data_IF_259455395965
#
_entry.id   IF_259455395965
#
_cell.length_a   1.000
_cell.length_b   1.000
_cell.length_c   1.000
_cell.angle_alpha   90.00
_cell.angle_beta   90.00
_cell.angle_gamma   90.00
#
_symmetry.space_group_name_H-M   'P 1'
#
loop_
_entity.id
_entity.type
_entity.pdbx_description
1 polymer ?
#
# COMPACT_ATOMS: atom_id res chain seq x y z
N UNK A 1 -3.50 23.68 -11.26
CA UNK A 1 -2.23 23.04 -10.90
C UNK A 1 -2.98 21.70 -11.79
N UNK A 2 -1.63 21.36 -12.87
CA UNK A 2 -1.76 20.40 -13.52
C UNK A 2 -1.41 19.23 -13.08
N UNK A 3 -1.40 17.94 -13.44
CA UNK A 3 -1.20 16.99 -12.26
C UNK A 3 -0.44 16.06 -13.54
N UNK A 4 -0.45 15.95 -14.53
CA UNK A 4 0.02 15.09 -15.48
C UNK A 4 0.96 15.97 -16.89
N UNK A 5 2.16 15.03 -17.11
CA UNK A 5 3.59 15.05 -18.12
C UNK A 5 2.79 14.93 -19.32
N UNK A 6 2.80 15.85 -20.37
CA UNK A 6 2.28 15.82 -22.64
C UNK A 6 3.20 15.10 -23.12
N UNK A 7 3.93 14.09 -22.33
CA UNK A 7 5.28 13.28 -23.23
C UNK A 7 4.43 12.01 -23.35
N UNK A 8 3.63 10.77 -24.47
CA UNK A 8 2.95 9.90 -24.71
C UNK A 8 3.99 9.09 -23.80
N UNK A 9 4.95 8.70 -23.74
CA UNK A 9 5.52 7.50 -23.64
C UNK A 9 5.78 7.59 -22.25
N UNK A 10 6.01 8.66 -21.45
CA UNK A 10 6.03 8.64 -19.89
C UNK A 10 4.70 8.67 -19.43
N UNK A 11 3.48 9.02 -19.88
CA UNK A 11 1.93 8.84 -19.77
C UNK A 11 2.27 7.37 -19.55
N UNK A 12 2.35 6.68 -20.61
CA UNK A 12 2.32 4.77 -20.56
C UNK A 12 2.91 4.32 -19.24
N UNK A 13 3.94 5.00 -19.22
CA UNK A 13 4.88 4.51 -17.94
C UNK A 13 4.17 4.82 -16.53
N UNK A 14 3.46 6.27 -16.64
CA UNK A 14 3.18 6.34 -15.29
C UNK A 14 1.96 5.11 -14.99
N UNK A 15 0.88 5.15 -15.88
CA UNK A 15 0.01 4.47 -16.17
C UNK A 15 -0.11 3.21 -15.32
N UNK A 16 1.08 2.61 -16.41
CA UNK A 16 1.70 1.34 -16.32
C UNK A 16 1.81 0.94 -14.73
N UNK A 17 2.88 1.84 -14.34
CA UNK A 17 3.48 1.90 -12.85
C UNK A 17 2.33 2.28 -12.07
N UNK A 18 0.76 2.60 -12.06
CA UNK A 18 -0.16 2.94 -10.99
C UNK A 18 -0.68 1.67 -10.96
N UNK A 19 -1.23 1.04 -12.74
CA UNK A 19 -1.60 -0.21 -12.74
C UNK A 19 -1.18 -1.71 -11.96
N UNK A 20 0.42 -1.39 -12.03
CA UNK A 20 1.31 -2.43 -11.77
C UNK A 20 0.96 -2.48 -9.83
N UNK A 21 0.98 -1.06 -9.29
CA UNK A 21 0.75 -0.41 -8.27
C UNK A 21 -0.18 -1.31 -6.78
N UNK A 22 -1.41 -0.84 -8.36
CA UNK A 22 -2.98 -1.42 -7.78
C UNK A 22 -3.14 -2.39 -7.90
N UNK A 23 -2.28 -3.16 -9.08
CA UNK A 23 -2.67 -5.34 -8.75
C UNK A 23 -2.01 -5.48 -7.92
N UNK A 24 -0.46 -4.55 -7.09
CA UNK A 24 0.08 -5.41 -6.37
C UNK A 24 -0.82 -5.41 -4.65
N UNK A 25 -1.17 -4.15 -4.74
CA UNK A 25 -1.54 -4.10 -3.33
C UNK A 25 -3.08 -4.93 -3.51
N UNK A 26 -4.04 -4.94 -4.90
CA UNK A 26 -5.37 -5.70 -5.13
C UNK A 26 -4.57 -7.56 -4.40
N UNK A 27 -3.43 -7.48 -5.13
CA UNK A 27 -3.05 -9.40 -4.84
C UNK A 27 -2.49 -9.38 -3.35
N UNK A 28 -2.26 -8.42 -2.66
CA UNK A 28 -1.88 -8.31 -1.57
C UNK A 28 -2.70 -8.80 -0.67
N UNK A 29 -3.78 -8.07 -0.74
CA UNK A 29 -5.24 -7.68 -0.03
C UNK A 29 -5.88 -9.09 -0.10
N UNK A 30 -5.68 -9.83 -1.49
CA UNK A 30 -6.65 -10.91 -1.60
C UNK A 30 -6.05 -12.49 -1.19
N UNK A 31 -4.38 -12.13 -1.01
CA UNK A 31 -3.27 -13.12 -0.10
C UNK A 31 -3.89 -12.82 1.36
N UNK A 32 -4.05 -11.70 1.88
CA UNK A 32 -3.87 -11.21 3.41
C UNK A 32 -5.48 -11.98 3.68
N UNK A 33 -6.27 -11.90 3.16
CA UNK A 33 -7.92 -12.46 3.65
C UNK A 33 -7.83 -13.72 3.32
N UNK A 34 -7.28 -14.23 2.18
CA UNK A 34 -7.33 -16.00 2.30
C UNK A 34 -6.51 -16.18 3.20
N UNK A 35 -5.17 -15.85 3.73
CA UNK A 35 -4.43 -16.06 4.84
C UNK A 35 -5.30 -16.05 5.98
N UNK A 36 -5.56 -15.10 6.40
CA UNK A 36 -6.80 -14.90 7.54
C UNK A 36 -8.25 -15.84 7.81
N UNK A 37 -8.75 -16.15 6.30
CA UNK A 37 -10.04 -17.14 6.22
C UNK A 37 -9.22 -18.46 6.96
N UNK A 38 -7.40 -18.79 6.50
CA UNK A 38 -7.15 -19.86 6.64
C UNK A 38 -7.00 -20.35 8.43
N UNK A 39 -6.49 -18.87 8.89
CA UNK A 39 -6.01 -19.01 10.36
C UNK A 39 -7.45 -19.07 11.46
N UNK A 40 -8.32 -18.11 10.80
CA UNK A 40 -9.36 -18.49 11.19
C UNK A 40 -10.16 -19.61 11.50
N UNK A 41 -9.69 -20.76 10.50
CA UNK A 41 -10.21 -21.88 10.39
C UNK A 41 -9.19 -22.75 11.78
N UNK A 42 -8.44 -22.88 12.20
CA UNK A 42 -7.86 -23.28 13.39
C UNK A 42 -9.21 -22.76 14.73
N UNK A 43 -9.77 -21.23 14.93
CA UNK A 43 -10.64 -21.41 16.07
C UNK A 43 -11.41 -22.22 16.07
N UNK A 44 -11.83 -23.07 15.14
CA UNK A 44 -13.26 -24.54 14.95
C UNK A 44 -12.71 -24.92 16.26
N UNK A 45 -11.85 -25.46 16.31
CA UNK A 45 -11.71 -26.47 17.12
C UNK A 45 -11.98 -25.96 18.89
N UNK A 46 -11.46 -24.89 18.97
CA UNK A 46 -11.85 -23.80 20.18
C UNK A 46 -13.27 -23.44 20.53
N UNK A 47 -14.26 -23.17 19.39
CA UNK A 47 -15.51 -23.55 19.47
C UNK A 47 -16.23 -24.37 19.72
N UNK A 48 -15.91 -25.20 19.50
CA UNK A 48 -16.38 -26.77 19.70
C UNK A 48 -15.90 -27.07 21.21
N UNK A 49 -15.00 -26.84 21.30
CA UNK A 49 -14.10 -27.12 22.84
C UNK A 49 -15.12 -26.03 23.98
N UNK A 50 -15.42 -24.79 23.46
CA UNK A 50 -16.03 -24.33 24.27
C UNK A 50 -17.61 -24.55 24.39
N UNK A 51 -18.17 -25.45 23.47
CA UNK A 51 -19.84 -25.19 23.41
C UNK A 51 -19.59 -26.51 24.11
N UNK A 52 -18.98 -27.59 24.14
CA UNK A 52 -19.16 -28.87 24.81
C UNK A 52 -18.76 -28.42 26.19
N UNK A 53 -17.72 -27.62 27.04
CA UNK A 53 -17.02 -27.41 27.93
C UNK A 53 -18.89 -26.73 28.52
N UNK A 54 -19.28 -25.56 28.13
CA UNK A 54 -20.27 -24.72 28.51
C UNK A 54 -21.40 -25.68 29.19
N UNK A 55 -22.09 -26.64 27.39
CA UNK A 55 -23.04 -27.72 28.09
C UNK A 55 -22.85 -28.70 29.21
N UNK A 56 -21.50 -29.46 29.10
CA UNK A 56 -21.30 -30.05 30.22
C UNK A 56 -21.17 -29.45 31.45
N UNK A 57 -21.10 -28.31 31.68
CA UNK A 57 -20.97 -27.44 32.81
C UNK A 57 -21.98 -27.51 33.45
N UNK A 58 -23.16 -27.13 32.52
CA UNK A 58 -24.72 -26.84 32.87
C UNK A 58 -25.31 -28.05 32.98
N UNK A 59 -24.96 -29.45 32.16
CA UNK A 59 -25.34 -30.28 32.88
C UNK A 59 -24.85 -31.35 33.71
N UNK A 60 -24.27 -30.75 34.37
CA UNK A 60 -23.56 -31.59 35.48
C UNK A 60 -23.55 -30.49 37.03
N UNK A 61 -23.94 -28.79 36.62
CA UNK A 61 -24.51 -28.34 37.71
C UNK A 61 -25.87 -28.33 37.67
N UNK A 62 -26.50 -28.63 37.23
CA UNK A 62 -28.46 -29.01 37.05
C UNK A 62 -28.22 -30.07 37.42
N UNK A 63 -27.20 -31.42 37.38
CA UNK A 63 -27.68 -32.78 38.17
C UNK A 63 -26.86 -32.29 39.46
N UNK A 64 -25.76 -32.01 39.92
CA UNK A 64 -25.32 -31.74 41.09
C UNK A 64 -26.57 -30.87 41.66
N UNK A 65 -27.27 -30.27 41.51
CA UNK A 65 -28.77 -29.18 41.80
C UNK A 65 -29.61 -29.93 42.37
N UNK A 66 -29.77 -30.97 41.24
CA UNK A 66 -31.03 -32.27 41.81
C UNK A 66 -30.49 -33.35 42.47
N UNK A 67 -28.91 -33.88 42.69
CA UNK A 67 -28.57 -34.68 43.47
C UNK A 67 -28.71 -33.88 45.07
N UNK A 68 -28.16 -32.85 44.78
CA UNK A 68 -28.42 -31.68 46.15
C UNK A 68 -29.74 -32.19 47.28
N UNK A 69 -30.95 -33.02 46.72
CA UNK A 69 -32.46 -32.93 47.13
C UNK A 69 -32.48 -34.09 47.60
N UNK A 70 -31.50 -35.55 47.43
CA UNK A 70 -31.76 -36.44 48.10
C UNK A 70 -30.94 -36.45 49.61
N UNK A 71 -32.25 -37.02 50.48
CA UNK A 71 -31.83 -37.08 51.47
C UNK A 71 -30.88 -38.05 52.37
N UNK A 72 -30.40 -37.37 53.41
CA UNK A 72 -29.01 -38.15 54.17
C UNK A 72 -27.64 -37.94 53.15
N UNK A 73 -28.07 -37.94 52.01
CA UNK A 73 -26.51 -37.91 51.03
C UNK A 73 -26.58 -37.27 50.06
N UNK A 74 -27.26 -36.40 49.54
CA UNK A 74 -27.27 -34.91 48.87
C UNK A 74 -25.83 -34.30 48.51
N UNK A 75 -25.23 -33.77 49.72
CA UNK A 75 -24.53 -33.33 49.62
C UNK A 75 -22.91 -33.99 49.48
N UNK A 76 -23.24 -35.42 49.72
CA UNK A 76 -22.01 -36.09 49.00
C UNK A 76 -21.63 -36.22 47.44
N UNK A 77 -22.90 -36.22 47.42
CA UNK A 77 -23.49 -36.70 45.71
C UNK A 77 -23.17 -34.88 44.85
N UNK A 78 -23.51 -34.16 45.71
CA UNK A 78 -23.38 -32.71 44.88
C UNK A 78 -21.82 -32.45 44.98
N UNK A 79 -20.97 -32.51 45.22
CA UNK A 79 -19.53 -32.16 44.99
C UNK A 79 -18.95 -32.47 44.26
N UNK A 80 -19.50 -33.67 44.07
CA UNK A 80 -18.66 -34.12 42.52
C UNK A 80 -18.95 -33.86 41.70
N UNK A 81 -20.09 -33.39 41.77
CA UNK A 81 -21.02 -33.10 40.51
C UNK A 81 -20.68 -31.28 40.06
N UNK A 82 -20.56 -31.00 40.96
CA UNK A 82 -20.10 -28.96 40.88
C UNK A 82 -18.68 -29.34 40.34
N UNK A 83 -17.95 -30.06 41.24
CA UNK A 83 -16.44 -29.93 40.60
C UNK A 83 -16.11 -30.25 39.49
N UNK A 84 -17.09 -30.98 39.08
CA UNK A 84 -16.56 -32.06 37.44
C UNK A 84 -17.54 -30.31 36.52
N UNK A 85 -18.19 -29.62 36.83
CA UNK A 85 -19.54 -28.89 36.44
C UNK A 85 -18.47 -27.43 36.17
N UNK A 86 -17.66 -27.25 37.35
CA UNK A 86 -16.28 -25.96 37.42
C UNK A 86 -15.05 -26.55 36.52
N UNK A 87 -14.96 -27.62 36.15
CA UNK A 87 -13.93 -28.44 35.19
C UNK A 87 -14.30 -28.44 33.59
N UNK A 88 -15.71 -28.10 33.54
CA UNK A 88 -16.13 -27.88 32.31
C UNK A 88 -16.17 -26.36 31.99
N UNK A 89 -16.32 -25.62 32.93
CA UNK A 89 -16.23 -24.21 32.47
C UNK A 89 -14.61 -23.66 32.56
N UNK A 90 -13.86 -24.29 32.83
CA UNK A 90 -12.20 -24.51 32.68
C UNK A 90 -11.61 -24.61 31.07
N UNK A 91 -12.62 -26.01 30.82
CA UNK A 91 -12.49 -26.46 29.17
C UNK A 91 -13.27 -25.17 27.95
N UNK A 92 -14.46 -24.53 28.90
CA UNK A 92 -14.65 -23.77 27.89
C UNK A 92 -13.82 -22.53 28.17
N UNK A 93 -13.43 -21.76 29.18
CA UNK A 93 -12.72 -20.76 29.20
C UNK A 93 -11.43 -21.22 27.90
N UNK A 94 -10.59 -21.92 28.34
CA UNK A 94 -9.79 -22.34 27.34
C UNK A 94 -10.47 -22.70 26.00
N UNK A 95 -11.17 -23.26 25.49
CA UNK A 95 -11.60 -23.07 24.34
C UNK A 95 -11.80 -21.57 24.00
N UNK A 96 -12.18 -20.43 24.79
CA UNK A 96 -12.20 -18.61 24.33
C UNK A 96 -11.59 -18.05 24.46
N UNK A 97 -10.06 -18.52 25.00
CA UNK A 97 -9.01 -18.26 25.34
C UNK A 97 -8.18 -18.81 23.52
N UNK A 98 -8.04 -20.09 23.08
CA UNK A 98 -7.61 -20.55 21.72
C UNK A 98 -8.09 -19.96 20.26
N UNK A 99 -9.67 -19.26 20.81
CA UNK A 99 -10.05 -18.27 19.77
C UNK A 99 -9.85 -17.06 19.97
N UNK A 100 -9.80 -16.30 21.19
CA UNK A 100 -8.98 -14.93 20.80
C UNK A 100 -7.81 -15.30 20.47
N UNK A 101 -6.61 -16.20 20.96
CA UNK A 101 -5.44 -15.86 20.30
C UNK A 101 -5.38 -16.08 19.09
N UNK A 102 -6.17 -16.89 18.05
CA UNK A 102 -6.55 -17.70 17.08
C UNK A 102 -6.50 -16.26 15.79
N UNK A 103 -7.65 -15.41 16.62
CA UNK A 103 -8.08 -14.06 15.88
C UNK A 103 -7.15 -13.24 16.02
N UNK A 104 -6.47 -13.05 17.51
CA UNK A 104 -5.32 -11.99 17.30
C UNK A 104 -4.30 -12.10 16.11
N UNK A 105 -4.06 -13.45 16.44
CA UNK A 105 -2.88 -13.56 15.28
C UNK A 105 -3.47 -13.76 13.56
N UNK A 106 -4.36 -13.81 13.37
CA UNK A 106 -5.38 -13.86 12.04
C UNK A 106 -5.44 -12.17 11.98
N UNK A 107 -5.16 -11.25 12.48
CA UNK A 107 -5.32 -10.08 12.81
C UNK A 107 -4.00 -9.41 12.82
N UNK A 108 -2.78 -9.67 13.48
CA UNK A 108 -1.66 -9.02 12.81
C UNK A 108 -1.08 -9.68 11.65
N UNK A 109 -1.30 -10.98 11.66
CA UNK A 109 -0.98 -11.68 10.10
C UNK A 109 -1.45 -11.17 8.86
N UNK A 110 -2.95 -10.08 9.08
CA UNK A 110 -3.81 -9.32 7.94
C UNK A 110 -3.03 -8.53 7.59
N UNK A 111 -2.67 -7.87 8.73
CA UNK A 111 -1.96 -6.12 9.14
C UNK A 111 -0.68 -6.12 8.26
N UNK A 112 0.10 -7.69 8.50
CA UNK A 112 1.60 -7.18 8.52
C UNK A 112 1.61 -7.42 7.01
N UNK A 113 0.76 -8.57 6.55
CA UNK A 113 1.10 -8.99 4.85
C UNK A 113 -0.10 -7.57 4.25
N UNK A 114 -0.80 -7.15 4.51
CA UNK A 114 -1.05 -5.70 3.70
C UNK A 114 0.09 -4.92 3.97
N UNK A 115 0.47 -3.96 4.96
CA UNK A 115 1.30 -3.06 5.01
C UNK A 115 2.68 -3.17 4.34
N UNK A 116 3.62 -4.33 4.78
CA UNK A 116 4.36 -4.19 3.87
C UNK A 116 4.44 -4.50 2.83
N UNK A 117 3.85 -5.01 1.75
CA UNK A 117 3.66 -4.71 0.03
C UNK A 117 3.44 -2.96 0.29
N UNK A 118 2.29 -2.64 0.58
CA UNK A 118 1.69 -0.88 0.52
C UNK A 118 3.27 -0.06 0.55
N UNK A 119 3.49 -0.14 1.77
CA UNK A 119 4.77 0.69 2.07
C UNK A 119 5.80 0.48 1.51
N UNK A 120 6.08 -0.75 1.13
CA UNK A 120 7.19 -1.03 -0.40
C UNK A 120 6.83 -0.51 -1.49
N UNK A 121 5.30 -0.69 -1.98
CA UNK A 121 5.02 0.24 -3.18
C UNK A 121 5.07 1.52 -3.36
N UNK A 122 4.82 2.03 -1.88
CA UNK A 122 4.71 3.51 -1.79
C UNK A 122 6.51 4.11 -1.49
N UNK A 123 6.97 3.63 -1.14
CA UNK A 123 8.92 3.89 -1.07
C UNK A 123 9.21 3.65 -2.34
N UNK A 124 8.67 2.93 -3.20
CA UNK A 124 9.07 2.61 -4.76
C UNK A 124 8.43 3.63 -5.67
N UNK A 125 7.13 3.98 -5.14
CA UNK A 125 6.72 4.74 -6.56
C UNK A 125 6.40 6.34 -5.48
N UNK A 126 6.50 6.69 -4.36
CA UNK A 126 6.66 8.03 -3.87
C UNK A 126 7.70 8.90 -4.69
N UNK A 127 9.27 8.50 -4.22
CA UNK A 127 10.34 9.34 -4.41
C UNK A 127 10.60 9.97 -5.79
N UNK A 128 9.94 8.67 -7.05
CA UNK A 128 10.59 9.15 -8.48
C UNK A 128 8.75 10.66 -8.85
N UNK A 129 7.88 10.33 -8.08
CA UNK A 129 6.92 10.90 -8.32
C UNK A 129 7.25 12.40 -7.81
N UNK A 130 7.36 12.52 -6.58
CA UNK A 130 7.83 13.64 -5.60
C UNK A 130 8.68 15.00 -6.44
N UNK A 131 9.88 13.75 -6.65
CA UNK A 131 11.08 14.49 -7.58
C UNK A 131 10.23 15.19 -8.50
N UNK A 132 9.54 14.80 -9.58
CA UNK A 132 9.07 15.12 -11.22
C UNK A 132 7.96 16.15 -10.58
N UNK A 133 7.30 16.12 -9.72
CA UNK A 133 5.89 17.10 -9.18
C UNK A 133 7.47 18.62 -8.88
N UNK A 134 8.19 18.26 -8.17
CA UNK A 134 9.04 18.97 -8.22
C UNK A 134 10.01 20.13 -8.86
N UNK A 135 10.57 19.41 -9.84
CA UNK A 135 11.31 19.43 -10.97
C UNK A 135 10.62 20.02 -12.43
N UNK A 136 9.25 19.78 -12.36
CA UNK A 136 8.16 20.62 -13.42
C UNK A 136 8.01 21.66 -12.81
N UNK A 137 7.92 22.15 -11.41
CA UNK A 137 7.15 23.23 -10.90
C UNK A 137 8.36 24.23 -11.26
N UNK A 138 9.72 23.83 -10.58
CA UNK A 138 10.73 25.07 -10.63
C UNK A 138 10.95 25.50 -12.07
N UNK A 139 10.97 24.40 -13.66
CA UNK A 139 11.46 24.63 -14.90
C UNK A 139 9.92 25.48 -15.40
N UNK A 140 9.18 25.13 -15.04
CA UNK A 140 7.52 26.22 -15.60
C UNK A 140 8.06 27.46 -14.62
N UNK A 141 8.21 27.68 -14.11
CA UNK A 141 8.37 29.16 -13.25
C UNK A 141 9.29 30.20 -14.32
N UNK A 142 10.91 29.06 -14.29
CA UNK A 142 11.73 29.88 -14.94
C UNK A 142 11.59 29.87 -16.41
N UNK A 143 10.67 29.11 -17.00
CA UNK A 143 10.02 29.47 -18.42
C UNK A 143 9.07 30.35 -18.79
N UNK A 144 8.23 30.33 -18.13
CA UNK A 144 7.15 31.87 -18.06
C UNK A 144 7.56 32.79 -17.70
N UNK A 145 8.61 33.36 -17.32
CA UNK A 145 9.26 34.46 -17.03
C UNK A 145 10.66 35.16 -17.83
N UNK A 146 10.49 36.15 -17.86
CA UNK A 146 11.15 36.58 -18.80
C UNK A 146 12.53 36.47 -19.37
N UNK A 147 12.77 36.49 -20.40
CA UNK A 147 14.15 35.43 -21.13
C UNK A 147 14.10 34.16 -20.74
N UNK A 148 13.05 33.78 -20.43
CA UNK A 148 12.79 32.13 -20.30
C UNK A 148 12.98 30.78 -21.60
N UNK A 149 12.88 32.08 -23.15
CA UNK A 149 12.82 30.74 -24.48
C UNK A 149 14.67 30.79 -24.26
N UNK A 150 15.64 32.19 -23.84
CA UNK A 150 16.82 32.20 -23.59
C UNK A 150 17.65 31.78 -22.93
N UNK A 151 17.02 31.36 -21.43
CA UNK A 151 17.81 30.01 -20.74
C UNK A 151 17.30 28.74 -20.73
N UNK A 152 16.52 28.60 -22.06
CA UNK A 152 15.96 27.45 -22.71
C UNK A 152 17.07 26.92 -23.66
N UNK A 153 17.26 27.88 -24.46
CA UNK A 153 18.24 27.72 -25.44
C UNK A 153 19.53 27.68 -24.86
N UNK A 154 19.82 28.42 -23.93
CA UNK A 154 21.49 28.07 -23.04
C UNK A 154 21.48 26.79 -22.74
N UNK A 155 20.17 25.95 -22.04
CA UNK A 155 20.63 25.25 -21.31
C UNK A 155 20.65 23.80 -22.65
N UNK A 156 20.09 24.11 -23.43
CA UNK A 156 20.12 23.07 -24.79
C UNK A 156 22.03 23.15 -25.05
N UNK A 157 22.30 24.31 -25.14
CA UNK A 157 23.24 25.04 -25.97
C UNK A 157 24.63 24.13 -24.98
N UNK A 158 24.36 24.28 -23.62
CA UNK A 158 25.20 23.08 -22.82
C UNK A 158 24.97 22.37 -22.31
N UNK A 159 24.12 21.58 -23.03
CA UNK A 159 23.52 20.41 -22.96
C UNK A 159 24.18 18.99 -23.79
N UNK A 160 23.93 17.37 -24.11
CA UNK A 160 24.66 16.64 -24.62
C UNK A 160 24.16 16.96 -26.21
N UNK A 161 25.20 16.74 -26.95
CA UNK A 161 25.41 16.88 -28.43
C UNK A 161 24.53 16.54 -29.02
N UNK A 162 24.15 15.13 -28.95
CA UNK A 162 22.74 14.92 -29.59
C UNK A 162 21.55 15.64 -30.03
N UNK A 163 21.23 16.68 -29.04
CA UNK A 163 19.84 17.36 -29.08
C UNK A 163 20.07 18.24 -30.10
N UNK A 164 21.60 18.94 -30.57
CA UNK A 164 21.90 19.85 -31.80
C UNK A 164 21.76 19.14 -32.98
N UNK A 165 21.96 17.95 -32.87
CA UNK A 165 22.23 17.00 -34.12
C UNK A 165 20.84 17.06 -34.52
N UNK A 166 19.66 17.24 -34.10
CA UNK A 166 18.42 17.52 -34.68
C UNK A 166 17.96 18.28 -35.49
N UNK A 167 18.76 19.76 -35.69
CA UNK A 167 18.28 20.80 -35.88
C UNK A 167 19.87 20.95 -37.01
N UNK A 168 19.48 21.51 -38.39
CA UNK A 168 19.94 22.32 -39.01
C UNK A 168 20.99 22.88 -38.53
N UNK A 169 22.10 23.00 -39.12
CA UNK A 169 23.62 24.21 -38.11
C UNK A 169 23.16 24.71 -39.07
N UNK A 170 23.01 26.41 -38.16
CA UNK A 170 22.53 27.79 -39.28
C UNK A 170 24.19 28.71 -39.47
N UNK A 171 24.19 29.12 -40.09
CA UNK A 171 25.28 29.65 -40.53
C UNK A 171 26.45 30.51 -39.47
N UNK A 172 27.33 29.94 -39.52
CA UNK A 172 28.40 30.23 -38.02
C UNK A 172 27.87 29.30 -36.61
N UNK A 173 27.05 28.36 -36.81
CA UNK A 173 27.12 27.72 -35.83
C UNK A 173 25.97 28.33 -34.54
N UNK A 174 25.52 27.27 -33.92
CA UNK A 174 23.93 28.04 -33.31
C UNK A 174 24.89 29.05 -31.89
N UNK A 175 25.75 28.95 -31.29
CA UNK A 175 26.61 29.37 -30.50
C UNK A 175 26.59 31.30 -31.03
N UNK A 176 26.83 31.13 -32.15
CA UNK A 176 27.01 32.46 -32.84
C UNK A 176 25.76 33.30 -33.32
N UNK A 177 25.01 32.45 -33.69
CA UNK A 177 23.68 32.88 -33.84
C UNK A 177 23.05 33.08 -32.39
N UNK A 178 23.03 32.18 -31.53
CA UNK A 178 22.57 32.81 -30.01
C UNK A 178 23.14 34.21 -29.75
N UNK A 179 24.75 34.30 -29.72
CA UNK A 179 25.08 35.73 -29.65
C UNK A 179 24.45 36.78 -30.51
N UNK A 180 23.63 36.33 -31.48
CA UNK A 180 23.40 37.46 -31.88
C UNK A 180 21.96 37.76 -32.08
N UNK A 181 21.10 37.40 -31.06
CA UNK A 181 19.87 37.30 -30.84
C UNK A 181 18.46 36.94 -32.13
N UNK A 182 19.12 35.89 -32.76
CA UNK A 182 18.76 35.46 -34.13
C UNK A 182 17.21 34.46 -33.10
N UNK A 183 16.16 35.43 -33.44
CA UNK A 183 14.59 34.80 -32.55
C UNK A 183 14.41 33.75 -33.23
N UNK A 184 14.83 33.10 -34.52
CA UNK A 184 14.60 31.84 -34.83
C UNK A 184 14.82 30.48 -34.56
N UNK A 185 16.61 31.12 -34.22
CA UNK A 185 17.26 29.39 -33.94
C UNK A 185 16.78 29.50 -31.91
N UNK A 186 16.77 31.21 -31.32
CA UNK A 186 16.51 30.78 -30.11
C UNK A 186 15.36 29.92 -29.89
N UNK A 187 13.78 30.25 -30.56
CA UNK A 187 12.69 29.90 -30.36
C UNK A 187 12.96 28.30 -30.91
N UNK A 188 13.71 27.69 -31.82
CA UNK A 188 13.71 25.98 -31.69
C UNK A 188 14.90 25.59 -31.23
N UNK A 189 15.40 25.90 -30.04
CA UNK A 189 16.24 25.86 -29.12
C UNK A 189 15.56 25.79 -28.35
N UNK A 190 14.60 26.87 -27.79
CA UNK A 190 13.91 26.57 -26.76
C UNK A 190 13.03 25.60 -27.05
N UNK A 191 12.60 25.04 -27.83
CA UNK A 191 11.11 24.34 -28.51
C UNK A 191 11.86 22.45 -27.91
N UNK A 192 13.34 22.30 -28.34
CA UNK A 192 13.87 21.51 -27.94
C UNK A 192 13.86 21.18 -26.57
N UNK A 193 14.62 22.52 -25.60
CA UNK A 193 14.53 22.63 -24.46
C UNK A 193 12.95 22.42 -23.67
N UNK A 194 11.66 22.88 -24.01
CA UNK A 194 10.75 22.32 -24.01
C UNK A 194 9.81 20.73 -24.12
N UNK A 195 10.24 20.28 -25.44
CA UNK A 195 10.21 19.20 -25.44
C UNK A 195 10.70 18.14 -24.44
N UNK A 196 11.90 18.59 -24.17
CA UNK A 196 12.87 17.81 -22.85
C UNK A 196 12.58 17.74 -21.58
N UNK A 197 12.08 18.96 -21.25
CA UNK A 197 10.63 19.44 -20.08
C UNK A 197 10.11 18.64 -19.94
N UNK A 198 9.21 18.39 -21.25
CA UNK A 198 8.38 17.43 -21.35
C UNK A 198 6.95 18.39 -21.46
N UNK A 199 6.78 19.35 -22.05
CA UNK A 199 6.00 20.40 -21.75
C UNK A 199 5.92 20.73 -23.65
N UNK A 200 4.87 20.96 -24.38
CA UNK A 200 4.83 21.57 -25.58
C UNK A 200 5.00 22.95 -25.96
N UNK A 201 5.52 22.96 -26.94
CA UNK A 201 5.94 24.58 -27.42
C UNK A 201 4.60 24.87 -27.94
#
# INVERSE_FOLDING_TARGET
>A
MRLYAQTPARRSRQLLADLIAAALIYAAVRLALAVRDAIMLLADPGRKAEGAGTSLSKGLGDAGDAASKVPFVGDQLQKPLRSAAEAGNGLADAGRSLQDAVSHLATLTTVALIAIPVVFVLLLWLPPRLRWIRRSGVTRRITEGPGGADLLALRVLTGPPRDLAALPVPPGGFAAAWRRGDEQVIADLAAIGLRKAGLRA
#
